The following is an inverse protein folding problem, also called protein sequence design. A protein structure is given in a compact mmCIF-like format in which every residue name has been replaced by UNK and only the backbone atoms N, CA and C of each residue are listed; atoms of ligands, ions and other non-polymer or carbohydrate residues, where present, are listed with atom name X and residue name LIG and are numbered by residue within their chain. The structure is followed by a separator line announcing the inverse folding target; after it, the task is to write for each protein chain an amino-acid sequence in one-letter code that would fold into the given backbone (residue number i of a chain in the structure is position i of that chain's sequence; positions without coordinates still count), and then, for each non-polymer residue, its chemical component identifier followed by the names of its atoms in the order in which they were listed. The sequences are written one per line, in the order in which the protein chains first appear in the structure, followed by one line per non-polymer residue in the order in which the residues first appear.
data_IF_127484873774
#
_entry.id   IF_127484873774
#
_cell.length_a   1.000
_cell.length_b   1.000
_cell.length_c   1.000
_cell.angle_alpha   90.00
_cell.angle_beta   90.00
_cell.angle_gamma   90.00
#
_symmetry.space_group_name_H-M   'P 1'
#
loop_
_entity.id
_entity.type
_entity.pdbx_description
1 polymer ?
#
# COMPACT_ATOMS: atom_id res chain seq x y z
N UNK A 1 48.08 14.79 -27.28
CA UNK A 1 47.39 14.96 -26.27
C UNK A 1 45.75 13.62 -26.17
N UNK A 2 45.40 13.18 -24.48
CA UNK A 2 44.62 12.05 -24.91
C UNK A 2 43.09 12.63 -24.82
N UNK A 3 42.43 11.66 -25.84
CA UNK A 3 40.96 11.66 -25.46
C UNK A 3 40.41 10.59 -25.91
N UNK A 4 40.92 9.39 -25.39
CA UNK A 4 39.89 7.99 -25.45
C UNK A 4 38.50 7.97 -24.99
N UNK A 5 37.65 8.42 -25.67
CA UNK A 5 36.30 8.70 -25.10
C UNK A 5 35.73 6.94 -24.09
N UNK A 6 36.09 6.93 -23.01
CA UNK A 6 35.79 6.36 -21.96
C UNK A 6 34.21 6.20 -21.82
N UNK A 7 33.62 5.53 -23.07
CA UNK A 7 31.96 5.04 -22.93
C UNK A 7 32.09 3.74 -22.13
N UNK A 8 32.27 3.50 -21.32
CA UNK A 8 32.13 2.90 -20.38
C UNK A 8 30.51 2.89 -20.35
N UNK A 9 29.55 2.00 -21.35
CA UNK A 9 28.24 1.87 -21.46
C UNK A 9 28.36 0.68 -20.14
N UNK A 10 27.51 1.06 -19.04
CA UNK A 10 27.02 0.51 -18.17
C UNK A 10 26.47 -0.82 -18.62
N UNK A 11 26.86 -2.01 -18.30
CA UNK A 11 26.85 -3.64 -18.77
C UNK A 11 25.32 -4.08 -17.89
N UNK A 12 24.32 -3.31 -19.45
CA UNK A 12 23.18 -4.10 -18.48
C UNK A 12 22.92 -5.19 -18.61
N UNK A 13 22.36 -5.69 -17.52
CA UNK A 13 22.10 -7.27 -17.38
C UNK A 13 21.33 -7.72 -18.10
N UNK A 14 21.57 -9.04 -18.48
CA UNK A 14 21.20 -9.67 -19.44
C UNK A 14 19.74 -10.49 -19.07
N UNK A 15 19.50 -10.48 -17.36
CA UNK A 15 18.06 -11.31 -17.22
C UNK A 15 16.79 -10.96 -16.63
N UNK A 16 15.98 -11.50 -16.44
CA UNK A 16 14.66 -11.42 -16.71
C UNK A 16 14.77 -10.23 -15.49
N UNK A 17 14.66 -8.42 -15.34
CA UNK A 17 14.72 -7.54 -14.63
C UNK A 17 13.21 -7.81 -13.83
N UNK A 18 12.32 -8.42 -13.60
CA UNK A 18 11.10 -8.45 -12.70
C UNK A 18 11.22 -9.36 -12.04
N UNK A 19 12.01 -9.99 -11.80
CA UNK A 19 12.56 -11.26 -10.78
C UNK A 19 13.71 -11.14 -10.74
N UNK A 20 14.92 -10.14 -11.36
CA UNK A 20 16.35 -10.02 -10.94
C UNK A 20 16.46 -9.21 -9.02
N UNK A 21 17.39 -10.18 -8.13
CA UNK A 21 17.69 -9.17 -7.22
C UNK A 21 18.23 -8.18 -7.25
N UNK A 22 17.90 -6.93 -6.25
CA UNK A 22 18.64 -5.64 -6.47
C UNK A 22 19.99 -5.60 -6.69
N UNK A 23 20.61 -6.71 -6.58
CA UNK A 23 22.27 -6.32 -6.82
C UNK A 23 22.83 -6.98 -8.07
N UNK A 24 21.77 -7.85 -8.54
CA UNK A 24 22.09 -8.01 -10.18
C UNK A 24 21.06 -6.58 -10.91
N UNK A 25 20.78 -5.71 -10.79
CA UNK A 25 20.55 -4.36 -10.93
C UNK A 25 21.67 -3.87 -10.97
N UNK A 26 22.08 -3.66 -9.72
CA UNK A 26 23.57 -3.10 -9.45
C UNK A 26 25.08 -3.82 -9.98
N UNK A 27 24.38 -4.81 -11.22
CA UNK A 27 25.90 -5.42 -11.62
C UNK A 27 26.90 -5.70 -10.65
N UNK A 28 25.97 -6.33 -8.91
CA UNK A 28 27.03 -7.11 -8.21
C UNK A 28 27.29 -8.49 -8.50
N UNK A 29 28.40 -9.08 -8.15
CA UNK A 29 28.49 -10.35 -7.99
C UNK A 29 27.38 -10.90 -7.43
N UNK A 30 27.10 -12.42 -8.27
CA UNK A 30 25.82 -13.06 -7.44
C UNK A 30 25.70 -14.27 -6.56
N UNK A 31 25.06 -13.97 -5.67
CA UNK A 31 25.10 -15.38 -4.47
C UNK A 31 23.95 -16.16 -4.00
N UNK A 32 23.75 -16.95 -3.34
CA UNK A 32 22.57 -17.71 -2.38
C UNK A 32 21.41 -16.82 -1.85
N UNK A 33 21.68 -15.18 -1.78
CA UNK A 33 20.63 -14.46 -1.74
C UNK A 33 19.98 -13.86 -2.55
N UNK A 34 20.75 -13.85 -3.81
CA UNK A 34 19.86 -13.19 -5.10
C UNK A 34 19.30 -14.02 -5.53
N UNK A 35 19.11 -15.95 -5.84
CA UNK A 35 18.51 -16.67 -6.02
C UNK A 35 16.79 -16.73 -4.77
N UNK A 36 17.50 -16.36 -3.89
CA UNK A 36 15.71 -16.51 -3.09
C UNK A 36 15.63 -14.78 -3.05
N UNK A 37 16.04 -13.39 -3.71
CA UNK A 37 15.31 -12.57 -3.82
C UNK A 37 14.65 -12.71 -4.93
N UNK A 38 14.89 -13.41 -6.08
CA UNK A 38 14.32 -13.69 -7.01
C UNK A 38 13.02 -14.84 -6.64
N UNK A 39 13.11 -15.90 -6.21
CA UNK A 39 11.87 -16.70 -5.44
C UNK A 39 10.92 -15.67 -4.64
N UNK A 40 11.23 -14.71 -3.68
CA UNK A 40 10.32 -13.44 -3.43
C UNK A 40 9.66 -12.73 -4.25
N UNK A 41 10.75 -12.27 -5.32
CA UNK A 41 9.68 -11.54 -6.68
C UNK A 41 8.41 -12.30 -7.15
N UNK A 42 8.86 -13.57 -7.34
CA UNK A 42 7.59 -14.55 -7.85
C UNK A 42 6.68 -14.61 -6.71
N UNK A 43 7.22 -15.00 -5.21
CA UNK A 43 5.31 -15.29 -4.53
C UNK A 43 5.08 -13.68 -4.42
N UNK A 44 5.93 -12.33 -4.28
CA UNK A 44 5.36 -11.34 -4.80
C UNK A 44 4.32 -11.38 -5.75
N UNK A 45 5.08 -11.87 -6.77
CA UNK A 45 3.86 -11.86 -8.19
C UNK A 45 2.76 -12.60 -8.07
N UNK A 46 2.42 -14.08 -7.65
CA UNK A 46 1.62 -14.75 -6.83
C UNK A 46 0.60 -14.16 -6.26
N UNK A 47 0.85 -13.30 -5.15
CA UNK A 47 0.51 -12.97 -4.12
C UNK A 47 -0.13 -11.38 -4.13
N UNK A 48 0.30 -10.71 -5.06
CA UNK A 48 0.22 -9.64 -5.12
C UNK A 48 -1.48 -9.13 -6.27
N UNK A 49 -2.29 -8.68 -5.87
CA UNK A 49 -3.62 -8.80 -6.42
C UNK A 49 -4.02 -8.22 -8.06
N UNK A 50 -3.04 -7.14 -8.29
CA UNK A 50 -2.81 -6.65 -9.45
C UNK A 50 -2.39 -7.58 -10.55
N UNK A 51 -2.28 -8.87 -10.30
CA UNK A 51 -1.84 -9.97 -10.93
C UNK A 51 -0.10 -9.98 -11.68
N UNK A 52 0.38 -9.53 -11.03
CA UNK A 52 1.75 -9.51 -10.88
C UNK A 52 2.69 -8.47 -10.12
N UNK A 53 3.97 -8.52 -10.22
CA UNK A 53 4.56 -7.72 -9.18
C UNK A 53 4.39 -6.39 -9.45
N UNK A 54 4.19 -5.49 -8.50
CA UNK A 54 3.87 -3.98 -8.62
C UNK A 54 5.04 -3.12 -9.87
N UNK A 55 6.38 -3.76 -9.78
CA UNK A 55 6.65 -3.05 -11.05
C UNK A 55 6.59 -3.39 -12.77
N UNK A 56 5.52 -4.40 -12.54
CA UNK A 56 5.22 -5.10 -13.89
C UNK A 56 5.02 -4.05 -14.78
N UNK A 57 4.51 -2.77 -14.47
CA UNK A 57 3.74 -2.03 -15.73
C UNK A 57 5.18 -0.85 -16.19
N UNK A 58 6.35 -1.50 -15.80
CA UNK A 58 7.44 -0.59 -16.07
C UNK A 58 8.26 -1.67 -16.55
N UNK A 59 8.10 -2.55 -17.01
CA UNK A 59 8.91 -4.19 -17.23
C UNK A 59 10.01 -3.57 -18.40
N UNK A 60 9.62 -2.89 -19.63
CA UNK A 60 10.04 -2.09 -20.60
C UNK A 60 11.45 -1.22 -20.36
N UNK A 61 11.46 -0.79 -19.03
CA UNK A 61 12.75 0.57 -18.35
C UNK A 61 13.48 -0.86 -17.39
N UNK A 62 14.50 -1.55 -17.76
CA UNK A 62 15.03 -1.28 -16.12
C UNK A 62 15.26 -0.77 -15.12
N UNK A 63 15.63 0.22 -15.62
CA UNK A 63 15.86 1.52 -14.38
C UNK A 63 14.69 2.05 -13.64
N UNK A 64 13.69 1.98 -14.57
CA UNK A 64 12.44 2.25 -13.59
C UNK A 64 12.50 0.96 -12.84
N UNK A 65 12.22 -0.46 -13.71
CA UNK A 65 12.00 -1.29 -13.07
C UNK A 65 13.12 -1.67 -11.21
N UNK A 66 14.10 -0.90 -11.42
CA UNK A 66 15.31 -0.90 -10.34
C UNK A 66 14.65 0.07 -9.62
N UNK A 67 14.10 1.23 -9.51
CA UNK A 67 13.72 2.09 -8.69
C UNK A 67 12.38 1.77 -8.16
N UNK A 68 11.36 1.46 -8.74
CA UNK A 68 10.20 0.41 -7.75
C UNK A 68 10.47 -0.48 -7.06
N UNK A 69 11.14 -1.25 -7.88
CA UNK A 69 11.48 -2.91 -6.90
C UNK A 69 12.02 -2.30 -5.63
N UNK A 70 12.82 -1.04 -5.42
CA UNK A 70 13.93 -0.80 -4.81
C UNK A 70 12.85 -0.46 -3.20
N UNK A 71 12.31 0.88 -3.77
CA UNK A 71 11.11 1.55 -3.01
C UNK A 71 10.17 0.50 -2.64
N UNK A 72 9.76 -0.61 -3.40
CA UNK A 72 8.65 -1.60 -2.52
C UNK A 72 9.71 -2.31 -1.28
N UNK A 73 10.92 -2.90 -1.36
CA UNK A 73 11.41 -3.24 -0.47
C UNK A 73 11.70 -2.64 0.49
N UNK A 74 11.74 -1.12 0.89
CA UNK A 74 12.73 -0.23 1.44
C UNK A 74 11.35 0.61 2.39
N UNK A 75 10.54 0.81 1.47
CA UNK A 75 9.43 1.68 2.12
C UNK A 75 8.07 1.38 3.10
N UNK A 76 7.94 2.32 3.95
CA UNK A 76 6.40 2.23 4.31
C UNK A 76 5.09 1.97 3.33
N UNK A 77 5.44 3.17 2.35
CA UNK A 77 3.97 2.42 1.56
C UNK A 77 3.41 1.68 1.30
N UNK A 78 4.10 0.63 1.31
CA UNK A 78 3.79 -0.95 0.80
C UNK A 78 3.75 -1.89 2.60
N UNK A 79 3.59 -1.12 3.55
CA UNK A 79 3.33 -1.85 4.72
C UNK A 79 2.04 -2.45 4.83
N UNK A 80 1.56 -2.31 4.46
CA UNK A 80 0.04 -3.16 4.81
C UNK A 80 0.20 -4.21 3.95
N UNK A 81 0.51 -4.14 2.51
CA UNK A 81 0.96 -5.89 2.12
C UNK A 81 1.85 -6.37 3.58
N UNK A 82 3.03 -5.93 3.66
CA UNK A 82 4.09 -6.81 4.42
C UNK A 82 2.65 -6.48 6.20
N UNK A 83 2.25 -5.96 6.35
CA UNK A 83 1.58 -6.08 7.89
C UNK A 83 0.46 -7.33 7.75
N UNK A 84 -0.62 -7.56 6.30
CA UNK A 84 -1.38 -8.46 5.99
C UNK A 84 -0.87 -10.16 5.66
N UNK A 85 0.69 -9.77 5.10
CA UNK A 85 1.61 -10.61 4.76
C UNK A 85 2.55 -11.07 5.88
N UNK A 86 2.35 -11.60 7.20
CA UNK A 86 3.50 -11.47 7.94
C UNK A 86 4.43 -12.27 7.63
N UNK A 87 4.35 -13.45 6.99
CA UNK A 87 5.59 -14.56 6.49
C UNK A 87 6.30 -13.37 5.05
N UNK A 88 5.76 -13.18 4.38
CA UNK A 88 6.56 -12.32 3.66
C UNK A 88 6.80 -11.21 4.11
N UNK A 89 6.80 -10.18 5.02
CA UNK A 89 7.52 -9.46 6.03
C UNK A 89 8.99 -10.19 6.18
N UNK A 90 8.83 -11.18 7.54
CA UNK A 90 9.71 -11.80 7.93
C UNK A 90 10.66 -12.29 6.62
N UNK A 91 10.38 -13.26 5.58
CA UNK A 91 11.08 -13.62 4.50
C UNK A 91 12.02 -12.45 4.15
N UNK A 92 11.72 -10.99 3.48
CA UNK A 92 11.75 -10.17 3.51
C UNK A 92 12.92 -9.51 4.11
N UNK A 93 12.69 -9.06 5.43
CA UNK A 93 13.53 -8.94 6.77
C UNK A 93 14.76 -9.77 6.80
N UNK A 94 14.50 -11.08 6.63
CA UNK A 94 15.67 -12.29 6.76
C UNK A 94 16.84 -11.99 5.30
N UNK A 95 15.88 -11.74 3.98
CA UNK A 95 16.54 -11.72 2.98
C UNK A 95 17.82 -10.15 2.80
N UNK A 96 16.94 -8.97 3.86
CA UNK A 96 17.88 -8.13 4.01
C UNK A 96 19.20 -8.15 5.00
N UNK A 97 18.87 -8.86 5.56
CA UNK A 97 20.42 -9.62 7.07
C UNK A 97 21.17 -10.62 6.55
N UNK A 98 21.09 -11.24 4.90
CA UNK A 98 22.10 -11.35 4.60
C UNK A 98 23.48 -10.77 3.72
N UNK A 99 24.67 -11.61 4.13
CA UNK A 99 25.76 -11.08 3.49
C UNK A 99 25.84 -12.47 2.01
N UNK A 100 26.82 -11.62 1.31
CA UNK A 100 27.72 -12.26 0.10
C UNK A 100 27.81 -13.53 -0.10
N UNK A 101 28.80 -13.97 1.16
CA UNK A 101 29.08 -15.52 1.66
C UNK A 101 28.15 -16.18 2.40
N UNK A 102 26.59 -15.41 2.95
CA UNK A 102 26.41 -15.92 4.26
C UNK A 102 25.51 -17.29 3.80
N UNK A 103 24.99 -18.52 4.73
CA UNK A 103 24.41 -19.05 4.41
C UNK A 103 22.96 -18.99 4.65
N UNK A 104 21.92 -18.84 4.04
CA UNK A 104 20.51 -18.85 4.36
C UNK A 104 19.66 -19.57 5.55
N UNK A 105 19.16 -19.04 6.16
CA UNK A 105 18.46 -19.93 7.09
C UNK A 105 17.25 -20.44 6.14
N UNK A 106 17.25 -21.54 5.43
CA UNK A 106 16.38 -22.40 4.51
C UNK A 106 15.43 -22.86 4.91
N UNK A 107 15.44 -23.15 6.47
CA UNK A 107 14.63 -23.68 7.34
C UNK A 107 13.74 -22.82 7.76
N UNK A 108 13.85 -21.65 8.08
CA UNK A 108 12.92 -20.90 8.12
C UNK A 108 11.94 -20.27 7.29
N UNK A 109 13.06 -19.95 6.27
CA UNK A 109 12.24 -19.41 4.95
C UNK A 109 11.63 -20.82 4.16
N UNK A 110 11.28 -21.83 4.30
CA UNK A 110 10.14 -22.98 4.13
C UNK A 110 9.21 -22.89 4.97
N UNK A 111 9.26 -22.67 6.24
CA UNK A 111 8.18 -22.61 7.58
C UNK A 111 7.85 -21.21 7.06
N UNK A 112 8.12 -20.06 6.49
CA UNK A 112 7.19 -18.75 6.54
C UNK A 112 6.76 -19.12 5.13
N UNK A 113 7.02 -19.74 3.91
CA UNK A 113 6.12 -20.08 2.46
C UNK A 113 4.89 -20.99 3.16
N UNK A 114 5.91 -22.31 4.09
CA UNK A 114 4.06 -23.39 4.65
C UNK A 114 3.40 -22.38 5.41
N UNK A 115 3.53 -21.23 6.09
CA UNK A 115 2.55 -20.56 6.66
C UNK A 115 1.68 -19.30 5.98
N UNK A 116 2.59 -18.87 4.59
CA UNK A 116 1.84 -18.18 3.58
C UNK A 116 0.92 -18.84 3.15
N UNK A 117 1.19 -20.25 2.70
CA UNK A 117 0.27 -21.02 2.08
C UNK A 117 -1.05 -21.45 2.15
N UNK A 118 -1.19 -21.25 4.02
CA UNK A 118 -2.19 -21.08 4.88
C UNK A 118 -3.06 -20.27 4.88
N UNK A 119 -2.84 -18.97 4.37
CA UNK A 119 -3.60 -17.65 4.77
C UNK A 119 -4.88 -17.90 3.70
N UNK A 120 -6.16 -17.70 3.94
CA UNK A 120 -7.20 -18.20 3.20
C UNK A 120 -7.25 -16.97 1.94
N UNK A 121 -7.52 -17.32 1.39
CA UNK A 121 -8.09 -16.82 -0.67
C UNK A 121 -8.51 -15.46 0.27
N UNK A 122 -9.72 -15.44 1.46
CA UNK A 122 -10.60 -14.17 2.02
C UNK A 122 -9.56 -13.35 2.60
N UNK A 123 -8.82 -14.15 3.04
CA UNK A 123 -7.43 -12.98 3.42
C UNK A 123 -5.97 -12.33 2.55
N UNK A 124 -6.40 -12.92 1.25
CA UNK A 124 -5.70 -12.38 0.45
C UNK A 124 -6.46 -11.54 -0.76
N UNK A 125 -7.61 -11.63 -0.27
CA UNK A 125 -8.76 -10.47 -0.95
C UNK A 125 -8.65 -9.05 -0.39
N UNK A 126 -8.34 -8.13 -1.30
CA UNK A 126 -8.65 -6.81 -1.41
C UNK A 126 -10.52 -6.15 -1.78
N UNK A 127 -11.44 -6.46 -0.77
CA UNK A 127 -12.58 -5.47 -1.49
C UNK A 127 -12.22 -4.23 -1.49
N UNK A 128 -12.09 -3.79 -3.31
CA UNK A 128 -12.74 -2.48 -2.97
C UNK A 128 -14.13 -1.50 -2.46
N UNK A 129 -14.08 -1.84 -1.38
CA UNK A 129 -15.27 -0.92 -1.19
C UNK A 129 -15.62 0.38 -1.52
N UNK A 130 -16.49 0.16 -2.56
CA UNK A 130 -16.28 2.12 -3.35
C UNK A 130 -15.98 1.77 -4.88
N UNK A 131 -16.41 0.52 -5.68
CA UNK A 131 -17.49 0.87 -6.93
C UNK A 131 -18.53 0.48 -6.75
N UNK A 132 -19.67 1.62 -6.60
CA UNK A 132 -20.92 1.11 -6.64
C UNK A 132 -21.46 1.27 -8.33
N UNK A 133 -20.97 0.32 -9.08
CA UNK A 133 -21.32 0.37 -10.46
C UNK A 133 -22.35 0.38 -10.69
N UNK A 134 -23.59 1.46 -11.70
CA UNK A 134 -24.81 1.71 -11.41
C UNK A 134 -25.30 1.02 -12.57
N UNK A 135 -26.67 0.36 -11.98
CA UNK A 135 -27.46 -0.21 -12.60
C UNK A 135 -28.51 0.58 -12.80
N UNK A 136 -29.21 1.38 -13.51
CA UNK A 136 -30.20 2.08 -14.38
C UNK A 136 -30.79 1.19 -15.41
N UNK A 137 -31.91 0.98 -15.70
CA UNK A 137 -32.91 0.82 -15.08
C UNK A 137 -34.02 -0.28 -15.62
N UNK A 138 -35.54 -0.28 -15.59
CA UNK A 138 -36.68 -0.06 -14.81
C UNK A 138 -37.38 -0.82 -14.39
N UNK A 139 -38.38 -0.56 -13.02
CA UNK A 139 -39.71 -0.97 -13.73
C UNK A 139 -41.07 -0.50 -12.87
N UNK A 140 -41.94 0.37 -12.87
CA UNK A 140 -43.42 0.26 -12.63
C UNK A 140 -43.58 0.79 -10.99
N UNK A 141 -44.52 1.53 -11.31
CA UNK A 141 -44.48 2.45 -9.73
C UNK A 141 -45.39 2.35 -8.43
N UNK A 142 -44.68 3.08 -7.50
CA UNK A 142 -45.57 3.30 -6.29
C UNK A 142 -47.05 3.17 -6.20
N UNK A 143 -47.38 2.05 -4.46
CA UNK A 143 -49.25 2.30 -4.08
C UNK A 143 -48.69 2.08 -2.73
N UNK A 144 -49.52 3.12 -2.31
CA UNK A 144 -50.62 3.26 -0.90
C UNK A 144 -49.57 2.45 0.07
N UNK A 145 -49.63 3.86 1.14
CA UNK A 145 -50.41 3.79 2.74
C UNK A 145 -49.54 4.24 3.55
N UNK A 146 -50.39 5.06 4.42
CA UNK A 146 -50.04 6.03 5.62
C UNK A 146 -49.72 5.30 7.16
N UNK A 147 -49.26 5.32 8.03
CA UNK A 147 -49.70 5.49 9.65
C UNK A 147 -48.95 6.31 10.34
N UNK A 148 -49.34 7.65 10.56
CA UNK A 148 -49.69 7.57 11.97
C UNK A 148 -48.52 7.98 12.98
N UNK A 149 -48.32 9.01 13.79
CA UNK A 149 -47.71 9.37 14.75
C UNK A 149 -48.36 9.47 15.79
N UNK A 150 -47.42 9.13 17.20
CA UNK A 150 -47.63 9.78 18.35
C UNK A 150 -47.33 10.67 19.23
N UNK A 151 -47.19 11.67 19.62
CA UNK A 151 -46.81 12.88 20.42
C UNK A 151 -46.56 12.47 21.77
N UNK A 152 -46.07 12.50 22.77
CA UNK A 152 -46.31 12.02 24.05
C UNK A 152 -45.58 13.60 24.97
N UNK A 153 -46.46 14.24 26.26
CA UNK A 153 -45.88 16.07 26.53
C UNK A 153 -45.03 15.35 27.65
N UNK A 154 -44.29 16.45 28.02
CA UNK A 154 -42.75 15.78 28.85
C UNK A 154 -43.09 16.12 30.45
N UNK A 155 -42.45 16.16 31.47
CA UNK A 155 -42.59 16.85 32.67
C UNK A 155 -40.72 17.31 32.75
N UNK A 156 -40.97 17.81 33.71
CA UNK A 156 -39.62 18.94 33.95
C UNK A 156 -39.27 18.98 35.47
N UNK A 157 -37.96 19.19 36.06
CA UNK A 157 -37.30 20.16 37.34
C UNK A 157 -36.27 20.53 37.26
N UNK A 158 -36.23 21.15 37.97
CA UNK A 158 -35.00 21.64 38.52
C UNK A 158 -33.74 20.84 38.86
N UNK A 159 -32.94 21.42 39.05
CA UNK A 159 -32.04 22.48 38.91
C UNK A 159 -31.02 22.87 40.25
N UNK A 160 -29.74 23.02 40.04
CA UNK A 160 -28.59 23.83 41.08
C UNK A 160 -27.20 24.63 40.33
N UNK A 161 -27.05 25.72 40.78
CA UNK A 161 -26.20 27.08 39.78
C UNK A 161 -24.21 26.09 39.86
N UNK A 162 -24.43 27.04 38.49
CA UNK A 162 -22.55 27.47 38.19
C UNK A 162 -21.72 27.74 39.05
N UNK A 163 -20.86 26.99 38.51
CA UNK A 163 -20.08 28.50 38.88
C UNK A 163 -19.00 28.88 36.96
N UNK A 164 -18.43 30.19 36.82
CA UNK A 164 -17.99 30.38 35.89
C UNK A 164 -16.84 30.92 35.63
N UNK A 165 -15.88 30.70 34.84
CA UNK A 165 -14.56 31.40 34.35
C UNK A 165 -14.60 32.25 33.13
N UNK A 166 -14.14 33.21 33.17
CA UNK A 166 -14.31 34.69 32.52
C UNK A 166 -13.88 34.52 31.21
N UNK A 167 -13.99 35.28 30.03
CA UNK A 167 -13.92 35.22 28.47
C UNK A 167 -13.18 36.57 28.44
N UNK A 168 -11.77 36.25 27.80
CA UNK A 168 -11.03 37.33 27.36
C UNK A 168 -10.98 37.70 26.27
N UNK A 169 -10.83 39.07 25.83
CA UNK A 169 -10.84 39.74 24.22
C UNK A 169 -11.12 38.98 22.81
N UNK A 170 -12.10 39.46 22.49
CA UNK A 170 -12.13 39.50 20.74
C UNK A 170 -11.70 40.82 20.21
N UNK A 171 -11.17 40.96 19.01
CA UNK A 171 -11.43 41.26 17.85
C UNK A 171 -11.48 41.25 16.72
N UNK A 172 -12.52 41.32 15.28
CA UNK A 172 -12.93 40.64 14.46
C UNK A 172 -13.17 41.91 13.59
N UNK A 173 -11.92 41.93 12.18
CA UNK A 173 -11.77 42.58 11.18
C UNK A 173 -13.32 43.10 10.68
N UNK A 174 -14.47 43.71 10.90
CA UNK A 174 -15.75 44.04 10.04
C UNK A 174 -15.84 43.83 8.62
N UNK A 175 -16.04 43.54 7.47
CA UNK A 175 -16.96 43.39 6.37
C UNK A 175 -17.88 44.93 6.38
N UNK A 176 -17.09 45.93 5.57
CA UNK A 176 -18.24 47.22 5.66
C UNK A 176 -18.58 46.84 3.62
N UNK A 177 -20.16 47.45 3.78
CA UNK A 177 -21.16 47.44 3.35
C UNK A 177 -21.95 48.83 3.30
N UNK A 178 -21.12 49.59 2.22
CA UNK A 178 -21.91 50.84 1.26
C UNK A 178 -21.99 50.79 0.62
N UNK A 179 -22.86 50.93 -0.84
CA UNK A 179 -24.13 51.70 -0.26
C UNK A 179 -25.17 52.52 -1.28
N UNK A 180 -26.13 52.09 -1.93
CA UNK A 180 -26.51 52.88 -3.37
C UNK A 180 -26.65 54.01 -3.42
N UNK A 181 -26.02 55.10 -4.76
CA UNK A 181 -27.16 56.13 -5.28
C UNK A 181 -26.63 55.76 -6.84
#
# INVERSE_FOLDING_TARGET
HKSERIYAGKKMYKGCSLYASINAHEEKDLSRRDDLWSLFNVVVDLTHQGGGVPWQVTKRDKEAVYQVKKRFIDDLEHRDYFLRFPPMRKFKDHLKSLEFYDKPNYKLLMTLLQNLAKIPESQTTFTNGNQADGTQANDIPAQVTQAHGTQNHGSQSNGTQSNRTQINGTQINGTQINGTQ
#
